data_IF_607374525830
#
_entry.id   IF_607374525830
#
_cell.length_a   1.000
_cell.length_b   1.000
_cell.length_c   1.000
_cell.angle_alpha   90.00
_cell.angle_beta   90.00
_cell.angle_gamma   90.00
#
_symmetry.space_group_name_H-M   'P 1'
#
loop_
_entity.id
_entity.type
_entity.pdbx_description
1 polymer ?
#
# COMPACT_ATOMS: atom_id res chain seq x y z
N UNK A 1 -35.50 -51.95 28.04
CA UNK A 1 -34.02 -52.52 28.55
C UNK A 1 -32.71 -52.14 28.13
N UNK A 2 -31.93 -51.21 28.40
CA UNK A 2 -31.30 -50.87 29.75
C UNK A 2 -30.04 -51.73 29.79
N UNK A 3 -28.95 -51.48 30.08
CA UNK A 3 -27.95 -51.30 31.05
C UNK A 3 -27.16 -50.18 31.18
N UNK A 4 -26.35 -49.26 31.98
CA UNK A 4 -25.35 -48.33 32.06
C UNK A 4 -24.59 -49.55 33.37
N UNK A 5 -23.35 -48.62 32.76
CA UNK A 5 -22.03 -49.36 33.97
C UNK A 5 -21.29 -47.84 34.11
N UNK A 6 -20.69 -48.25 35.42
CA UNK A 6 -19.96 -46.76 36.14
C UNK A 6 -18.44 -47.05 36.53
N UNK A 7 -17.63 -45.98 36.66
CA UNK A 7 -16.94 -46.10 37.58
C UNK A 7 -16.15 -44.57 37.44
N UNK A 8 -15.60 -44.46 39.12
CA UNK A 8 -15.08 -43.57 39.88
C UNK A 8 -14.09 -43.55 41.14
N UNK A 9 -14.02 -42.71 41.26
CA UNK A 9 -12.70 -41.85 42.39
C UNK A 9 -11.42 -42.57 42.01
N UNK A 10 -10.46 -41.52 42.63
CA UNK A 10 -10.36 -40.49 42.96
C UNK A 10 -8.78 -41.16 44.43
N UNK A 11 -7.72 -40.36 45.01
CA UNK A 11 -6.70 -40.00 45.62
C UNK A 11 -5.99 -39.40 45.60
N UNK A 12 -5.23 -38.40 46.53
CA UNK A 12 -4.41 -37.28 46.32
C UNK A 12 -3.41 -37.37 47.79
N UNK A 13 -2.31 -37.00 47.51
CA UNK A 13 -1.48 -36.41 48.74
C UNK A 13 0.00 -35.77 48.15
N UNK A 14 1.09 -35.32 48.68
CA UNK A 14 0.59 -33.80 49.40
C UNK A 14 2.01 -33.49 50.54
N UNK A 15 3.08 -33.20 49.79
CA UNK A 15 4.01 -33.10 50.86
C UNK A 15 5.67 -33.10 50.06
N UNK A 16 6.75 -32.04 50.29
CA UNK A 16 6.98 -30.93 51.40
C UNK A 16 8.28 -30.53 51.06
N UNK A 17 8.85 -29.11 51.63
CA UNK A 17 9.58 -28.76 50.99
C UNK A 17 10.96 -28.30 52.00
N UNK A 18 12.10 -27.60 51.74
CA UNK A 18 13.33 -26.92 52.62
C UNK A 18 13.67 -25.72 52.16
N UNK A 19 15.07 -25.59 52.71
CA UNK A 19 15.39 -23.75 52.88
C UNK A 19 16.52 -23.63 52.21
N UNK A 20 16.34 -22.69 51.93
CA UNK A 20 17.90 -22.12 51.52
C UNK A 20 18.04 -20.41 51.11
N UNK A 21 18.53 -19.52 51.77
CA UNK A 21 19.06 -18.35 51.51
C UNK A 21 19.95 -17.91 51.55
N UNK A 22 20.77 -16.69 50.92
CA UNK A 22 21.86 -16.01 51.21
C UNK A 22 21.51 -14.59 50.76
N UNK A 23 22.14 -13.49 52.07
CA UNK A 23 21.94 -11.82 51.87
C UNK A 23 21.34 -11.29 50.67
N UNK A 24 20.98 -10.18 51.31
CA UNK A 24 20.66 -9.12 50.53
C UNK A 24 22.09 -8.34 50.59
N UNK A 25 22.36 -7.87 49.29
CA UNK A 25 23.60 -6.60 48.64
C UNK A 25 22.97 -5.49 47.82
N UNK A 26 23.89 -4.28 48.19
CA UNK A 26 23.26 -3.11 47.84
C UNK A 26 22.79 -2.75 46.33
N UNK A 27 21.74 -2.14 45.88
CA UNK A 27 21.75 -1.50 44.91
C UNK A 27 22.80 -0.13 44.21
N UNK A 28 23.64 -0.26 43.79
CA UNK A 28 24.54 0.63 42.92
C UNK A 28 23.52 1.27 41.37
N UNK A 29 23.63 2.75 42.00
CA UNK A 29 22.88 3.66 40.54
C UNK A 29 23.88 3.97 39.29
N UNK A 30 23.48 3.13 38.12
CA UNK A 30 23.59 3.59 36.98
C UNK A 30 25.23 3.59 36.19
N UNK A 31 25.19 3.77 35.08
CA UNK A 31 24.45 4.03 33.80
C UNK A 31 24.05 3.22 32.54
N UNK A 32 22.95 3.58 32.11
CA UNK A 32 22.61 3.33 30.32
C UNK A 32 23.79 3.34 29.26
N UNK A 33 24.45 2.48 28.94
CA UNK A 33 25.23 2.38 27.59
C UNK A 33 24.67 1.06 26.87
N UNK A 34 23.68 0.48 27.45
CA UNK A 34 23.42 -0.81 26.50
C UNK A 34 21.86 -0.90 25.89
N UNK A 35 21.26 -1.31 24.57
CA UNK A 35 19.70 -1.51 24.76
C UNK A 35 20.37 -2.67 23.39
N UNK A 36 20.47 -4.04 23.75
CA UNK A 36 19.71 -4.71 22.67
C UNK A 36 18.41 -4.74 23.12
N UNK A 37 17.39 -5.75 22.19
CA UNK A 37 16.13 -5.53 22.34
C UNK A 37 15.57 -6.98 22.98
N UNK A 38 15.01 -6.65 24.37
CA UNK A 38 14.22 -7.73 24.71
C UNK A 38 13.19 -8.20 24.49
N UNK A 39 13.36 -9.16 24.37
CA UNK A 39 12.26 -10.31 23.83
C UNK A 39 10.42 -10.74 24.33
N UNK A 40 10.51 -9.44 24.79
CA UNK A 40 8.55 -9.38 25.32
C UNK A 40 7.97 -8.45 24.56
N UNK A 41 7.62 -8.63 23.62
CA UNK A 41 6.19 -7.53 23.17
C UNK A 41 5.80 -8.79 21.94
N UNK A 42 5.72 -10.22 22.39
CA UNK A 42 5.19 -11.29 20.90
C UNK A 42 3.80 -11.94 21.69
N UNK A 43 2.81 -11.06 22.26
CA UNK A 43 1.44 -11.53 22.97
C UNK A 43 0.49 -11.00 21.80
N UNK A 44 0.39 -9.30 21.63
CA UNK A 44 -0.85 -8.87 20.58
C UNK A 44 -0.43 -9.52 19.61
N UNK A 45 -1.13 -10.77 19.42
CA UNK A 45 -1.88 -11.27 17.70
C UNK A 45 -2.54 -10.25 17.71
N UNK A 46 -2.94 -9.88 16.61
CA UNK A 46 -3.92 -8.84 15.95
C UNK A 46 -5.14 -9.39 15.45
N UNK A 47 -6.03 -9.14 16.34
CA UNK A 47 -7.20 -9.58 16.55
C UNK A 47 -8.31 -9.33 15.01
N UNK A 48 -7.51 -8.87 13.84
CA UNK A 48 -7.42 -8.91 12.35
C UNK A 48 -7.64 -9.92 11.78
N UNK A 49 -7.38 -11.16 12.19
CA UNK A 49 -7.24 -12.27 11.12
C UNK A 49 -8.94 -13.09 11.56
N UNK A 50 -9.79 -12.59 12.00
CA UNK A 50 -11.08 -13.07 12.17
C UNK A 50 -11.79 -12.12 10.81
N UNK A 51 -12.13 -12.59 9.50
CA UNK A 51 -12.70 -11.70 8.85
C UNK A 51 -14.17 -11.17 8.90
N UNK A 52 -14.19 -10.51 9.74
CA UNK A 52 -15.66 -9.38 10.15
C UNK A 52 -15.17 -8.07 10.23
N UNK A 53 -15.54 -7.76 9.06
CA UNK A 53 -15.58 -6.15 8.67
C UNK A 53 -15.73 -6.17 7.09
N UNK A 54 -14.28 -6.42 6.51
CA UNK A 54 -13.53 -5.96 5.67
C UNK A 54 -14.83 -6.58 4.02
N UNK A 55 -15.85 -6.45 4.48
CA UNK A 55 -16.82 -6.77 3.29
C UNK A 55 -17.58 -5.12 3.22
N UNK A 56 -17.03 -4.53 3.84
CA UNK A 56 -16.96 -3.04 3.46
C UNK A 56 -15.65 -2.37 3.22
N UNK A 57 -15.07 -2.93 2.70
CA UNK A 57 -13.65 -2.50 2.12
C UNK A 57 -14.30 -2.56 0.80
N UNK A 58 -14.87 -3.09 0.09
CA UNK A 58 -15.29 -3.43 -1.56
C UNK A 58 -16.36 -2.25 -1.78
N UNK A 59 -15.82 -1.54 -3.04
CA UNK A 59 -16.98 -0.37 -3.12
C UNK A 59 -18.25 -0.96 -3.63
N UNK A 60 -19.38 -0.15 -2.96
CA UNK A 60 -20.74 -1.27 -3.89
C UNK A 60 -20.63 -0.92 -5.23
N UNK A 61 -19.87 0.02 -6.25
CA UNK A 61 -19.86 0.19 -7.41
C UNK A 61 -19.13 -1.30 -7.91
N UNK A 62 -18.31 -1.86 -7.64
CA UNK A 62 -17.44 -3.20 -7.77
C UNK A 62 -18.39 -4.13 -7.41
N UNK A 63 -19.10 -4.03 -6.57
CA UNK A 63 -20.05 -5.38 -6.18
C UNK A 63 -21.20 -5.37 -7.24
N UNK A 64 -21.62 -4.21 -7.46
CA UNK A 64 -22.96 -4.06 -8.57
C UNK A 64 -22.35 -4.98 -9.75
N UNK A 65 -21.10 -4.37 -10.17
CA UNK A 65 -20.25 -4.45 -11.09
C UNK A 65 -20.00 -6.17 -11.05
N UNK A 66 -19.94 -7.26 -10.07
CA UNK A 66 -20.07 -8.55 -10.22
C UNK A 66 -20.95 -9.08 -10.20
N UNK A 67 -22.63 -8.37 -9.98
CA UNK A 67 -23.70 -8.82 -9.78
C UNK A 67 -24.11 -8.64 -11.53
N UNK A 68 -23.81 -7.74 -12.52
CA UNK A 68 -24.27 -7.25 -13.51
C UNK A 68 -23.30 -6.33 -14.18
N UNK A 69 -22.32 -7.22 -14.61
CA UNK A 69 -21.08 -6.49 -15.45
C UNK A 69 -21.57 -5.95 -16.77
N UNK A 70 -22.24 -6.51 -17.19
CA UNK A 70 -23.00 -6.03 -19.17
C UNK A 70 -24.22 -5.39 -19.21
N UNK A 71 -24.48 -4.67 -17.59
CA UNK A 71 -26.29 -4.42 -17.68
C UNK A 71 -25.99 -2.75 -18.28
N UNK A 72 -26.86 -2.87 -19.31
CA UNK A 72 -27.03 -1.33 -19.64
C UNK A 72 -28.40 -0.33 -19.29
N UNK A 73 -28.63 -0.79 -18.42
CA UNK A 73 -30.05 -0.42 -17.23
C UNK A 73 -29.57 1.08 -17.04
N UNK A 74 -30.89 2.12 -17.42
CA UNK A 74 -30.33 3.37 -17.60
C UNK A 74 -29.52 4.07 -18.52
N UNK A 75 -28.61 3.18 -19.33
CA UNK A 75 -27.77 3.86 -19.91
C UNK A 75 -27.58 4.28 -21.28
N UNK A 76 -28.57 4.56 -21.87
CA UNK A 76 -28.85 4.99 -23.01
C UNK A 76 -28.77 5.64 -24.14
N UNK A 77 -28.38 6.74 -23.17
CA UNK A 77 -27.04 8.27 -23.99
C UNK A 77 -25.82 7.80 -23.45
N UNK A 78 -24.64 8.35 -24.31
CA UNK A 78 -23.80 8.84 -24.32
C UNK A 78 -22.96 9.18 -23.04
N UNK A 79 -23.82 10.58 -22.28
CA UNK A 79 -23.68 10.91 -21.46
C UNK A 79 -23.93 10.06 -20.05
N UNK A 80 -24.74 9.19 -19.93
CA UNK A 80 -24.72 8.26 -19.00
C UNK A 80 -23.67 7.34 -19.20
N UNK A 81 -23.14 6.68 -19.70
CA UNK A 81 -22.16 5.79 -20.41
C UNK A 81 -20.89 6.40 -19.80
N UNK A 82 -20.53 7.76 -20.15
CA UNK A 82 -19.47 8.43 -19.75
C UNK A 82 -19.25 8.89 -18.06
N UNK A 83 -20.54 9.27 -17.71
CA UNK A 83 -21.01 8.83 -16.03
C UNK A 83 -20.52 7.38 -15.33
N UNK A 84 -21.39 6.43 -15.79
CA UNK A 84 -21.03 4.87 -15.19
C UNK A 84 -19.46 5.08 -15.55
N UNK A 85 -19.10 5.05 -16.57
CA UNK A 85 -17.01 5.22 -16.70
C UNK A 85 -16.88 5.51 -15.47
N UNK A 86 -16.98 7.03 -15.88
CA UNK A 86 -16.25 7.72 -14.85
C UNK A 86 -16.79 7.24 -13.27
N UNK A 87 -17.34 7.18 -12.52
CA UNK A 87 -17.54 6.41 -11.74
C UNK A 87 -16.61 5.02 -11.28
N UNK A 88 -16.26 4.14 -12.43
CA UNK A 88 -15.57 3.17 -12.72
C UNK A 88 -14.40 3.98 -11.91
N UNK A 89 -13.59 4.73 -12.77
CA UNK A 89 -12.08 5.53 -13.33
C UNK A 89 -11.78 6.10 -12.08
N UNK A 90 -12.52 6.75 -11.08
CA UNK A 90 -12.71 7.10 -9.96
C UNK A 90 -12.14 6.21 -8.55
N UNK A 91 -12.73 4.37 -9.03
CA UNK A 91 -12.68 3.58 -7.97
C UNK A 91 -11.42 3.00 -8.72
N UNK A 92 -11.02 2.58 -10.14
CA UNK A 92 -10.45 1.72 -10.20
C UNK A 92 -8.79 2.29 -10.58
N UNK A 93 -8.77 3.36 -10.46
CA UNK A 93 -8.32 4.64 -11.40
C UNK A 93 -8.07 4.47 -12.98
N UNK A 94 -7.00 5.01 -13.42
CA UNK A 94 -6.93 5.29 -14.58
C UNK A 94 -7.03 4.54 -15.71
N UNK A 95 -7.67 4.09 -16.57
CA UNK A 95 -7.66 2.84 -17.50
C UNK A 95 -6.23 2.55 -18.74
N UNK A 96 -6.27 1.09 -19.15
CA UNK A 96 -5.10 0.85 -19.77
C UNK A 96 -5.26 1.66 -20.94
N UNK A 97 -6.20 2.18 -21.37
CA UNK A 97 -5.57 3.45 -22.59
C UNK A 97 -5.09 4.46 -22.51
N UNK A 98 -4.84 4.66 -21.10
CA UNK A 98 -4.03 5.92 -20.49
C UNK A 98 -2.32 5.88 -20.64
N UNK A 99 -1.29 6.62 -20.19
CA UNK A 99 0.12 6.23 -20.43
C UNK A 99 0.22 6.16 -19.18
N UNK A 100 1.20 5.02 -19.15
CA UNK A 100 1.92 3.97 -18.01
C UNK A 100 1.96 5.06 -16.59
N UNK A 101 3.40 6.34 -17.11
CA UNK A 101 3.18 7.22 -16.00
C UNK A 101 2.39 8.01 -15.83
N UNK A 102 0.89 8.31 -16.20
CA UNK A 102 0.01 8.41 -15.39
C UNK A 102 -0.96 7.63 -14.11
N UNK A 103 -0.72 6.42 -14.49
CA UNK A 103 -1.49 5.41 -13.83
C UNK A 103 -0.14 4.67 -12.66
N UNK A 104 0.71 4.82 -12.94
CA UNK A 104 1.78 4.81 -11.89
C UNK A 104 1.44 5.94 -10.61
N UNK A 105 1.82 7.28 -11.14
CA UNK A 105 1.52 8.69 -10.64
C UNK A 105 0.31 8.69 -10.01
N UNK A 106 -0.99 7.92 -10.21
CA UNK A 106 -1.84 7.92 -9.60
C UNK A 106 -2.16 6.60 -8.70
N UNK A 107 -1.67 5.58 -9.23
CA UNK A 107 -1.51 4.52 -7.50
C UNK A 107 -0.62 5.48 -6.44
N UNK A 108 0.17 5.58 -7.14
CA UNK A 108 1.41 6.05 -6.07
C UNK A 108 0.70 7.27 -4.84
N UNK A 109 -0.35 7.72 -5.30
CA UNK A 109 -0.44 9.65 -4.62
C UNK A 109 -2.01 8.78 -4.34
N UNK A 110 -2.93 7.76 -4.42
CA UNK A 110 -4.22 7.71 -4.35
C UNK A 110 -4.45 6.19 -3.80
N UNK A 111 -3.50 5.16 -3.95
CA UNK A 111 -4.00 4.04 -4.11
C UNK A 111 -2.89 3.29 -3.43
N UNK A 112 -2.81 3.03 -1.56
CA UNK A 112 -1.94 2.32 -0.75
C UNK A 112 -1.84 1.05 -0.91
N UNK A 113 -0.92 1.02 -1.79
CA UNK A 113 -0.14 -0.93 -1.88
C UNK A 113 -1.09 -1.78 -2.64
N UNK A 114 -2.18 -1.74 -2.42
CA UNK A 114 -3.33 -3.03 -3.41
C UNK A 114 -3.06 -2.98 -4.89
N UNK A 115 -2.56 -2.02 -5.79
CA UNK A 115 -3.11 -2.28 -7.10
C UNK A 115 -1.79 -3.23 -7.77
N UNK A 116 -0.43 -2.53 -7.64
CA UNK A 116 0.98 -2.71 -7.90
C UNK A 116 1.49 -4.34 -7.64
N UNK A 117 0.81 -4.74 -6.21
CA UNK A 117 1.29 -5.88 -6.17
C UNK A 117 0.57 -7.05 -5.87
N UNK A 118 -0.51 -6.64 -6.87
CA UNK A 118 -1.59 -7.71 -7.33
C UNK A 118 -1.38 -8.52 -8.31
N UNK A 119 -1.29 -7.80 -9.42
CA UNK A 119 -0.93 -7.99 -11.32
C UNK A 119 0.09 -9.40 -11.25
N UNK A 120 1.12 -9.80 -9.86
CA UNK A 120 1.85 -10.87 -10.74
C UNK A 120 1.66 -12.17 -11.15
N UNK A 121 1.86 -12.82 -12.05
CA UNK A 121 1.13 -14.08 -12.26
C UNK A 121 1.79 -15.37 -11.36
N UNK A 122 1.03 -16.04 -10.90
CA UNK A 122 1.81 -17.40 -10.82
C UNK A 122 2.04 -16.99 -8.66
N UNK A 123 1.95 -15.82 -8.35
CA UNK A 123 1.82 -15.27 -7.03
C UNK A 123 0.85 -15.75 -6.24
N UNK A 124 -0.30 -16.28 -6.50
CA UNK A 124 -1.62 -17.19 -5.91
C UNK A 124 -1.14 -18.66 -5.79
N UNK A 125 -0.16 -19.11 -6.05
CA UNK A 125 -0.21 -20.90 -6.22
C UNK A 125 0.42 -20.25 -4.75
N UNK A 126 1.71 -20.06 -4.26
CA UNK A 126 2.08 -20.63 -3.68
C UNK A 126 1.22 -20.05 -1.87
N UNK A 127 0.39 -19.19 -2.06
CA UNK A 127 -0.94 -18.58 -1.18
C UNK A 127 -2.08 -19.20 -1.27
N UNK A 128 -2.11 -19.92 -2.17
CA UNK A 128 -3.36 -21.03 -2.75
C UNK A 128 -3.49 -22.10 -1.25
N UNK A 129 -2.12 -23.05 -1.47
CA UNK A 129 -1.68 -23.84 -0.53
C UNK A 129 -2.16 -23.59 1.12
N UNK A 130 -1.88 -22.27 1.33
CA UNK A 130 -2.03 -22.03 2.93
C UNK A 130 -3.47 -21.66 2.82
N UNK A 131 -4.52 -21.59 2.07
CA UNK A 131 -6.31 -21.23 1.88
C UNK A 131 -6.15 -19.85 2.76
N UNK A 132 -5.46 -18.89 2.85
CA UNK A 132 -5.88 -17.81 3.93
C UNK A 132 -6.86 -17.09 3.67
N UNK A 133 -6.37 -15.92 2.65
CA UNK A 133 -7.26 -15.11 2.09
C UNK A 133 -8.28 -15.26 1.15
N UNK A 134 -9.86 -15.62 1.61
CA UNK A 134 -10.55 -15.54 0.68
C UNK A 134 -11.55 -14.24 0.85
N UNK A 135 -10.81 -12.91 1.13
CA UNK A 135 -11.10 -12.14 1.32
C UNK A 135 -10.42 -11.28 -0.21
N UNK A 136 -9.15 -12.17 -0.59
CA UNK A 136 -8.55 -11.44 -1.51
C UNK A 136 -9.28 -11.32 -2.77
N UNK A 137 -10.04 -13.05 -2.89
CA UNK A 137 -10.61 -13.63 -4.17
C UNK A 137 -11.45 -12.68 -4.20
N UNK A 138 -12.58 -11.84 -3.02
CA UNK A 138 -13.59 -11.59 -3.38
C UNK A 138 -13.25 -9.79 -3.85
N UNK A 139 -11.90 -9.38 -3.39
CA UNK A 139 -11.50 -8.28 -3.79
C UNK A 139 -11.07 -8.11 -5.28
N UNK A 140 -10.51 -9.06 -5.69
CA UNK A 140 -9.71 -9.11 -6.84
C UNK A 140 -10.89 -9.59 -7.75
N UNK A 141 -11.92 -10.54 -7.76
CA UNK A 141 -13.00 -10.62 -8.20
C UNK A 141 -13.98 -9.16 -8.58
N UNK A 142 -14.48 -8.34 -7.52
CA UNK A 142 -14.92 -7.42 -7.34
C UNK A 142 -14.06 -6.12 -8.38
N UNK A 143 -12.65 -6.37 -8.59
CA UNK A 143 -11.84 -5.78 -9.08
C UNK A 143 -11.91 -6.12 -10.70
N UNK A 144 -11.67 -7.37 -10.92
CA UNK A 144 -11.97 -7.58 -12.46
C UNK A 144 -13.29 -7.55 -12.96
N UNK A 145 -14.52 -8.18 -11.91
CA UNK A 145 -15.90 -7.62 -12.76
C UNK A 145 -16.10 -6.04 -13.17
N UNK A 146 -15.47 -4.96 -12.48
CA UNK A 146 -15.44 -3.64 -12.72
C UNK A 146 -14.60 -3.21 -14.20
N UNK A 147 -13.29 -3.69 -13.95
CA UNK A 147 -12.80 -4.01 -15.20
C UNK A 147 -13.34 -4.22 -16.62
N UNK A 148 -14.03 -5.33 -16.38
CA UNK A 148 -15.26 -5.92 -17.39
C UNK A 148 -16.14 -5.17 -17.80
N UNK A 149 -16.69 -4.50 -16.94
CA UNK A 149 -17.91 -3.39 -17.01
C UNK A 149 -17.12 -2.45 -17.47
N UNK A 150 -15.81 -1.78 -16.99
CA UNK A 150 -15.37 -0.45 -18.30
C UNK A 150 -15.22 -0.59 -19.65
N UNK A 151 -14.98 -2.00 -19.95
CA UNK A 151 -14.15 -2.57 -21.17
C UNK A 151 -15.45 -2.36 -21.85
N UNK A 152 -16.43 -3.21 -21.30
CA UNK A 152 -17.74 -3.41 -22.27
C UNK A 152 -18.29 -2.07 -22.48
N UNK A 153 -18.29 -0.83 -21.63
CA UNK A 153 -19.28 0.14 -21.61
C UNK A 153 -18.52 1.29 -22.08
N UNK A 154 -17.37 0.96 -22.63
CA UNK A 154 -16.40 1.78 -23.60
C UNK A 154 -16.88 1.22 -25.37
N UNK A 155 -16.92 0.23 -25.21
CA UNK A 155 -17.29 -0.99 -26.30
C UNK A 155 -18.31 -0.51 -26.94
N UNK A 156 -19.55 -0.59 -25.87
CA UNK A 156 -20.82 -0.40 -26.19
C UNK A 156 -20.90 1.01 -26.94
N UNK A 157 -20.09 2.00 -26.29
CA UNK A 157 -20.09 3.70 -26.30
C UNK A 157 -19.15 3.39 -28.03
N UNK A 158 -18.33 2.54 -28.15
CA UNK A 158 -17.48 2.79 -29.33
C UNK A 158 -18.52 2.52 -30.29
N UNK A 159 -19.16 1.73 -30.22
CA UNK A 159 -20.66 1.03 -31.08
C UNK A 159 -21.75 2.21 -31.51
N UNK A 160 -22.05 3.12 -30.52
CA UNK A 160 -22.69 3.89 -30.26
C UNK A 160 -22.81 5.42 -31.34
N UNK A 161 -21.16 5.65 -31.60
CA UNK A 161 -20.76 6.21 -31.96
C UNK A 161 -19.96 7.50 -30.80
N UNK A 162 -20.04 7.06 -29.40
CA UNK A 162 -19.84 8.33 -28.64
C UNK A 162 -18.33 8.41 -28.68
N UNK A 163 -18.65 9.78 -28.21
CA UNK A 163 -16.72 10.23 -27.74
C UNK A 163 -16.20 9.97 -26.30
N UNK A 164 -14.73 10.04 -26.37
CA UNK A 164 -14.15 10.15 -24.85
C UNK A 164 -14.81 11.13 -23.88
N UNK A 165 -15.39 10.58 -22.92
CA UNK A 165 -14.66 9.09 -21.93
C UNK A 165 -15.68 8.04 -22.57
N UNK A 166 -16.79 7.75 -23.46
CA UNK A 166 -17.37 7.22 -23.51
C UNK A 166 -17.50 5.91 -24.51
N UNK A 167 -15.92 6.07 -24.36
CA UNK A 167 -15.36 5.31 -25.79
C UNK A 167 -13.92 5.18 -25.51
N UNK A 168 -12.96 4.27 -26.09
CA UNK A 168 -11.48 4.26 -26.16
C UNK A 168 -11.24 5.65 -26.09
N UNK A 169 -9.71 6.27 -25.68
CA UNK A 169 -9.14 6.92 -25.62
C UNK A 169 -8.48 6.97 -27.30
N UNK A 170 -8.69 8.11 -28.00
CA UNK A 170 -8.55 8.18 -29.62
C UNK A 170 -6.61 8.49 -29.17
N UNK A 171 -6.04 8.22 -30.15
CA UNK A 171 -4.92 8.62 -30.06
C UNK A 171 -3.70 9.93 -29.72
N UNK A 172 -4.71 11.06 -29.86
CA UNK A 172 -4.67 12.48 -29.90
C UNK A 172 -5.12 13.06 -28.14
N UNK A 173 -6.00 12.50 -27.42
CA UNK A 173 -5.77 12.44 -26.14
C UNK A 173 -5.15 11.73 -25.46
N UNK A 174 -4.01 10.65 -25.89
CA UNK A 174 -3.06 10.13 -25.11
C UNK A 174 -2.03 10.52 -25.66
N UNK A 175 -2.00 11.38 -26.83
CA UNK A 175 -0.72 11.59 -27.59
C UNK A 175 -0.54 13.27 -26.46
N UNK A 176 -1.68 14.05 -25.95
CA UNK A 176 -1.80 15.19 -25.47
C UNK A 176 -0.98 15.16 -23.87
N UNK A 177 -1.77 13.89 -23.39
CA UNK A 177 -1.54 13.39 -22.12
C UNK A 177 -0.18 12.86 -22.14
N UNK A 178 0.71 12.33 -22.79
CA UNK A 178 1.88 12.18 -22.79
C UNK A 178 2.67 13.20 -22.84
N UNK A 179 2.62 14.44 -23.69
CA UNK A 179 2.65 15.99 -24.05
C UNK A 179 2.87 16.61 -22.32
N UNK A 180 1.95 16.72 -21.71
CA UNK A 180 1.55 16.88 -19.93
C UNK A 180 2.47 16.14 -19.30
N UNK A 181 2.62 14.74 -19.57
CA UNK A 181 3.50 14.03 -18.20
C UNK A 181 4.36 14.23 -18.85
N UNK A 182 5.32 14.80 -19.81
CA UNK A 182 6.49 14.90 -20.15
C UNK A 182 7.45 16.57 -19.88
N UNK A 183 6.31 17.56 -19.76
CA UNK A 183 6.54 18.91 -19.41
C UNK A 183 6.77 18.74 -17.88
N UNK A 184 5.46 17.88 -17.52
CA UNK A 184 6.01 17.96 -15.90
C UNK A 184 6.78 17.38 -15.61
N UNK A 185 7.59 16.53 -16.53
CA UNK A 185 9.19 15.89 -16.18
C UNK A 185 10.68 17.09 -16.25
N UNK A 186 10.25 17.80 -17.52
CA UNK A 186 10.95 18.73 -18.04
C UNK A 186 11.11 19.91 -17.01
N UNK A 187 9.95 20.52 -15.76
CA UNK A 187 9.49 21.03 -14.78
C UNK A 187 10.58 20.39 -13.84
N UNK A 188 10.32 19.35 -13.51
CA UNK A 188 10.80 18.55 -12.51
C UNK A 188 12.10 18.67 -12.35
N UNK A 189 12.93 18.53 -13.65
CA UNK A 189 14.45 18.44 -13.49
C UNK A 189 14.93 19.59 -13.88
N UNK A 190 14.40 20.76 -14.25
CA UNK A 190 15.12 21.61 -14.31
C UNK A 190 14.74 22.14 -12.73
N UNK A 191 13.82 22.14 -11.74
CA UNK A 191 13.81 22.42 -10.73
C UNK A 191 14.99 21.77 -9.82
N UNK A 192 15.13 20.21 -10.49
CA UNK A 192 15.88 19.59 -9.74
C UNK A 192 17.96 19.73 -9.78
N UNK A 193 17.52 20.25 -11.16
CA UNK A 193 19.34 20.95 -11.61
C UNK A 193 19.44 22.30 -10.94
N UNK A 194 18.78 22.85 -10.76
CA UNK A 194 18.68 24.32 -10.27
C UNK A 194 19.06 24.46 -9.07
N UNK A 195 18.35 23.46 -8.02
CA UNK A 195 18.90 23.15 -6.83
C UNK A 195 19.76 22.00 -6.27
N UNK A 196 20.56 21.48 -7.23
CA UNK A 196 22.05 21.12 -7.40
C UNK A 196 22.92 22.41 -7.38
N UNK A 197 22.97 23.04 -8.46
CA UNK A 197 23.31 24.44 -8.70
C UNK A 197 23.79 24.80 -7.48
N UNK A 198 22.78 25.69 -7.06
CA UNK A 198 22.85 26.68 -5.68
C UNK A 198 23.00 25.45 -4.58
N UNK A 199 23.36 24.40 -4.82
CA UNK A 199 23.48 23.87 -3.27
C UNK A 199 25.32 23.46 -3.91
N UNK A 200 25.53 23.31 -4.83
CA UNK A 200 27.20 23.40 -5.39
C UNK A 200 27.63 24.68 -4.76
N UNK A 201 27.08 25.82 -5.26
CA UNK A 201 27.62 27.24 -5.01
C UNK A 201 27.54 27.63 -3.88
N UNK A 202 26.45 27.49 -3.17
CA UNK A 202 26.32 27.24 -1.71
C UNK A 202 27.44 26.20 -0.85
N UNK A 203 28.24 25.38 -1.43
CA UNK A 203 29.31 24.75 -0.71
C UNK A 203 30.33 25.29 -0.94
N UNK A 204 30.59 25.63 -1.89
CA UNK A 204 32.01 26.35 -3.20
C UNK A 204 32.38 27.74 -2.25
N UNK A 205 31.22 28.47 -1.47
CA UNK A 205 31.21 30.01 -0.81
C UNK A 205 31.73 29.85 0.58
N UNK A 206 31.07 27.90 1.05
CA UNK A 206 31.71 27.67 2.50
C UNK A 206 32.73 27.29 2.36
N UNK A 207 33.49 26.75 1.57
CA UNK A 207 34.68 25.63 1.31
C UNK A 207 35.72 26.94 1.10
N UNK A 208 35.48 27.99 0.37
CA UNK A 208 36.40 29.37 0.24
C UNK A 208 36.06 29.70 1.58
N UNK A 209 34.94 29.98 2.21
CA UNK A 209 35.05 31.23 3.42
C UNK A 209 35.83 30.19 4.36
N UNK A 210 36.35 28.62 4.83
CA UNK A 210 36.85 27.68 5.76
C UNK A 210 37.94 28.05 5.30
N UNK A 211 38.31 28.58 3.84
CA UNK A 211 39.99 28.53 3.88
C UNK A 211 40.73 30.57 4.18
N UNK A 212 39.70 31.63 3.95
CA UNK A 212 40.12 32.83 4.70
C UNK A 212 40.13 33.42 5.60
N UNK A 213 39.58 32.20 6.82
CA UNK A 213 39.89 32.27 8.37
C UNK A 213 41.36 31.99 8.23
N UNK A 214 41.79 32.87 9.48
CA UNK A 214 43.24 33.42 8.90
C UNK A 214 43.80 32.49 10.25
N UNK A 215 44.39 31.29 9.69
CA UNK A 215 45.28 30.20 10.84
C UNK A 215 45.99 30.87 12.03
N UNK A 216 45.28 30.88 12.90
CA UNK A 216 45.48 31.68 14.19
C UNK A 216 47.20 30.94 14.82
N UNK A 217 47.86 31.05 14.16
CA UNK A 217 49.38 30.64 14.93
C UNK A 217 49.82 30.43 15.81
N UNK A 218 49.31 29.27 16.23
CA UNK A 218 49.37 29.35 18.09
C UNK A 218 51.21 29.25 18.20
N UNK A 219 50.73 30.57 19.73
CA UNK A 219 52.64 30.73 20.33
C UNK A 219 53.16 29.47 20.80
N UNK A 220 54.37 28.89 20.15
CA UNK A 220 54.98 27.57 20.43
C UNK A 220 55.23 27.60 21.66
N UNK A 221 54.67 27.22 22.61
CA UNK A 221 55.55 26.81 24.10
C UNK A 221 56.79 27.23 24.10
N UNK A 222 57.31 27.85 25.13
CA UNK A 222 58.61 28.01 25.81
C UNK A 222 59.07 27.14 26.65
N UNK A 223 60.40 27.09 26.55
CA UNK A 223 61.33 26.17 27.25
C UNK A 223 61.06 26.31 28.84
#
# INVERSE_FOLDING_TARGET
>A
MSRKWLGAIVVASLSAGTLAAPAAARQDEKPITSRDPDAVDVAKTPMTDLNVGRDGEIPPLLVNATAEPYTLHGLSKCRQIAGAIQQLDEVLGPDIDLPAEERDRISAGRVGKWVVASFIPFRGLIREVSGANAQDRKVNAAIQAGLTRRGFLKGVGSAKGCRYPASPAPASVVQARVNELKAMEQEKDAKKKAKSEAKADAKSDRDLAFKTEPDARQPSPKN
#
